data_IF_762333394774
#
_entry.id   IF_762333394774
#
_cell.length_a   1.000
_cell.length_b   1.000
_cell.length_c   1.000
_cell.angle_alpha   90.00
_cell.angle_beta   90.00
_cell.angle_gamma   90.00
#
_symmetry.space_group_name_H-M   'P 1'
#
loop_
_entity.id
_entity.type
_entity.pdbx_description
1 polymer ?
#
# COMPACT_ATOMS: atom_id res chain seq x y z
N UNK A 1 5.54 7.62 17.35
CA UNK A 1 4.08 6.90 16.48
C UNK A 1 4.71 5.77 15.86
N UNK A 2 4.19 4.40 16.16
CA UNK A 2 4.84 3.39 14.55
C UNK A 2 3.78 3.18 13.84
N UNK A 3 3.95 4.04 12.66
CA UNK A 3 3.09 3.36 11.59
C UNK A 3 3.38 1.97 10.97
N UNK A 4 2.12 1.61 10.64
CA UNK A 4 2.53 -0.06 10.79
C UNK A 4 2.47 -0.57 9.25
N UNK A 5 3.68 -1.26 8.77
CA UNK A 5 3.68 -1.35 7.40
C UNK A 5 3.30 -2.53 6.45
N UNK A 6 2.31 -2.42 5.55
CA UNK A 6 1.38 -3.65 5.30
C UNK A 6 1.61 -3.66 3.52
N UNK A 7 1.30 -4.90 3.85
CA UNK A 7 1.89 -5.48 2.09
C UNK A 7 0.51 -5.98 1.83
N UNK A 8 -0.21 -5.78 0.17
CA UNK A 8 -1.30 -6.78 -0.14
C UNK A 8 -0.90 -7.20 -1.23
N UNK A 9 -1.15 -8.47 -2.01
CA UNK A 9 -0.54 -9.05 -3.24
C UNK A 9 -1.44 -8.66 -4.02
N UNK A 10 -2.94 -7.96 -3.70
CA UNK A 10 -3.19 -7.41 -5.08
C UNK A 10 -4.11 -6.26 -4.51
N UNK A 11 -4.50 -5.71 -5.87
CA UNK A 11 -5.68 -4.42 -5.25
C UNK A 11 -6.73 -4.89 -4.50
N UNK A 12 -7.58 -5.64 -4.92
CA UNK A 12 -8.48 -6.33 -3.81
C UNK A 12 -8.42 -6.56 -2.58
N UNK A 13 -7.23 -6.67 -2.57
CA UNK A 13 -7.02 -6.98 -0.44
C UNK A 13 -6.52 -5.30 0.08
N UNK A 14 -6.41 -4.55 -1.12
CA UNK A 14 -5.71 -3.07 -0.61
C UNK A 14 -7.31 -2.36 -0.34
N UNK A 15 -7.77 -2.37 -1.39
CA UNK A 15 -9.59 -2.02 -1.47
C UNK A 15 -10.04 -2.50 -0.02
N UNK A 16 -9.85 -3.90 0.28
CA UNK A 16 -10.81 -4.30 1.23
C UNK A 16 -10.52 -3.77 2.45
N UNK A 17 -9.18 -3.66 3.06
CA UNK A 17 -8.28 -3.01 3.83
C UNK A 17 -8.65 -1.86 4.08
N UNK A 18 -8.58 -0.51 2.81
CA UNK A 18 -8.97 0.20 3.14
C UNK A 18 -10.51 0.50 3.45
N UNK A 19 -11.27 0.08 2.99
CA UNK A 19 -13.20 -0.07 3.09
C UNK A 19 -13.04 -0.06 4.56
N UNK A 20 -12.47 -0.85 5.17
CA UNK A 20 -13.07 -1.20 6.68
C UNK A 20 -11.87 -0.71 7.96
N UNK A 21 -10.77 -0.17 7.24
CA UNK A 21 -9.29 0.51 7.87
C UNK A 21 -9.04 1.78 7.49
N UNK A 22 -9.51 2.40 6.47
CA UNK A 22 -9.26 3.59 6.01
C UNK A 22 -9.60 4.40 6.80
N UNK A 23 -11.01 4.35 7.37
CA UNK A 23 -11.38 5.46 8.20
C UNK A 23 -10.98 5.91 9.62
N UNK A 24 -10.08 4.83 9.98
CA UNK A 24 -9.99 4.93 11.47
C UNK A 24 -8.20 5.11 11.47
N UNK A 25 -7.59 4.82 10.44
CA UNK A 25 -6.33 4.61 10.26
C UNK A 25 -5.18 5.91 10.08
N UNK A 26 -5.06 6.28 10.97
CA UNK A 26 -3.89 7.84 10.29
C UNK A 26 -2.77 8.09 9.73
N UNK A 27 -2.86 6.81 9.00
CA UNK A 27 -1.16 6.63 7.90
C UNK A 27 -0.71 5.12 8.40
N UNK A 28 -0.29 4.50 7.23
CA UNK A 28 0.06 3.32 6.77
C UNK A 28 1.24 3.53 5.75
N UNK A 29 2.43 2.30 6.15
CA UNK A 29 3.04 2.02 4.57
C UNK A 29 2.60 1.21 4.10
N UNK A 30 2.58 1.33 2.76
CA UNK A 30 2.55 0.39 1.85
C UNK A 30 3.58 -0.23 1.21
N UNK A 31 3.94 -1.17 1.60
CA UNK A 31 5.09 -2.05 0.65
C UNK A 31 4.72 -2.48 -0.76
N UNK A 32 5.33 -2.17 -1.33
CA UNK A 32 5.42 -2.57 -3.07
C UNK A 32 6.82 -3.44 -3.51
N UNK A 33 6.41 -4.82 -4.11
CA UNK A 33 7.43 -5.60 -4.89
C UNK A 33 8.13 -4.77 -5.97
N UNK A 34 9.06 -4.74 -6.33
CA UNK A 34 9.19 -3.87 -7.72
C UNK A 34 9.16 -5.47 -8.61
N UNK A 35 9.35 -4.69 -9.90
CA UNK A 35 8.66 -5.20 -10.86
C UNK A 35 10.22 -6.07 -11.46
N UNK A 36 9.45 -7.72 -11.17
CA UNK A 36 10.78 -8.99 -10.93
C UNK A 36 11.08 -9.63 -9.40
N UNK A 37 10.08 -9.10 -8.56
CA UNK A 37 10.88 -9.78 -7.63
C UNK A 37 9.69 -11.15 -7.77
N UNK A 38 10.37 -12.06 -6.78
CA UNK A 38 9.84 -13.47 -6.26
C UNK A 38 8.43 -13.89 -6.01
N UNK A 39 7.62 -12.33 -5.07
CA UNK A 39 6.80 -12.37 -4.81
C UNK A 39 6.14 -11.36 -5.18
N UNK A 40 4.90 -11.46 -6.16
CA UNK A 40 4.19 -10.15 -6.60
C UNK A 40 3.43 -9.91 -5.58
N UNK A 41 3.22 -8.33 -5.95
CA UNK A 41 2.37 -7.50 -5.20
C UNK A 41 1.43 -6.68 -5.99
N UNK A 42 0.62 -5.57 -5.47
CA UNK A 42 -0.09 -4.27 -6.52
C UNK A 42 0.87 -3.66 -6.26
N UNK A 43 0.63 -3.16 -8.16
CA UNK A 43 1.56 -2.38 -8.37
C UNK A 43 1.33 -0.98 -8.04
N UNK A 44 2.48 0.03 -7.83
CA UNK A 44 2.37 1.50 -7.53
C UNK A 44 0.66 2.27 -7.96
N UNK A 45 0.84 2.32 -9.15
CA UNK A 45 -0.50 2.14 -9.87
C UNK A 45 -2.03 2.35 -9.36
N UNK A 46 -1.63 1.24 -9.22
CA UNK A 46 -3.20 0.31 -8.57
C UNK A 46 -3.57 0.59 -7.20
N UNK A 47 -2.39 0.80 -6.74
CA UNK A 47 -2.63 1.35 -5.40
C UNK A 47 -2.79 2.71 -5.14
N UNK A 48 -2.14 3.54 -5.56
CA UNK A 48 -2.56 4.63 -5.84
C UNK A 48 -4.25 5.22 -6.48
N UNK A 49 -4.34 4.52 -7.16
CA UNK A 49 -5.94 4.59 -7.59
C UNK A 49 -6.91 4.37 -6.79
N UNK A 50 -6.75 3.35 -6.01
CA UNK A 50 -7.65 2.93 -4.80
C UNK A 50 -7.44 3.74 -3.71
N UNK A 51 -6.38 4.11 -3.73
CA UNK A 51 -6.12 5.22 -2.18
C UNK A 51 -6.97 6.12 -2.88
N UNK A 52 -6.91 6.68 -3.68
CA UNK A 52 -7.38 8.39 -4.19
C UNK A 52 -9.32 8.19 -3.98
N UNK A 53 -9.70 7.24 -4.95
CA UNK A 53 -10.95 6.36 -4.99
C UNK A 53 -11.44 6.46 -2.88
N UNK A 54 -10.92 5.89 -2.23
CA UNK A 54 -11.03 5.96 -1.05
C UNK A 54 -10.92 7.29 -0.04
N UNK A 55 -10.42 8.34 -1.04
CA UNK A 55 -10.11 9.30 -0.17
C UNK A 55 -8.67 9.62 0.65
N UNK A 56 -8.19 8.87 0.43
CA UNK A 56 -6.49 8.28 0.68
C UNK A 56 -5.99 9.27 -0.11
N UNK A 57 -4.51 9.70 0.37
CA UNK A 57 -3.87 10.28 -0.21
C UNK A 57 -2.25 9.67 -0.70
N UNK A 58 -1.62 9.57 -1.30
CA UNK A 58 0.12 9.17 -1.20
C UNK A 58 0.66 10.56 -0.33
N UNK A 59 1.66 9.89 0.24
CA UNK A 59 2.46 10.91 1.76
C UNK A 59 3.80 10.79 0.75
N UNK A 60 4.87 10.07 1.48
CA UNK A 60 5.76 9.98 1.23
C UNK A 60 6.06 8.32 0.79
N UNK A 61 7.00 8.45 -0.52
CA UNK A 61 7.84 7.51 -1.29
C UNK A 61 8.75 7.70 -0.29
N UNK A 62 9.16 6.14 -0.04
CA UNK A 62 10.20 5.84 0.49
C UNK A 62 10.70 4.38 -0.06
N UNK A 63 12.26 4.38 -0.46
CA UNK A 63 12.83 3.23 -1.22
C UNK A 63 13.21 2.19 0.73
N UNK A 64 12.77 0.95 0.74
CA UNK A 64 13.22 0.34 1.76
C UNK A 64 14.29 -0.19 0.97
N UNK A 65 15.65 -0.12 1.36
CA UNK A 65 17.10 -0.62 0.29
C UNK A 65 17.07 -2.00 1.45
N UNK A 66 16.62 -2.81 1.31
CA UNK A 66 17.39 -4.26 1.14
C UNK A 66 15.99 -5.37 0.88
N UNK A 67 16.14 -5.70 -0.44
CA UNK A 67 15.27 -7.15 -1.14
C UNK A 67 14.09 -7.21 -0.83
N UNK A 68 13.21 -6.19 -2.10
CA UNK A 68 11.76 -6.39 -2.37
C UNK A 68 11.52 -5.50 -3.65
#
# INVERSE_FOLDING_TARGET
>A
MTEPRLTFRDQNEWEGWLTQNGDTSTGIWLRLAKKGAGQPTLTYEQALESALCHGWIDGQKQTESEAY
#
